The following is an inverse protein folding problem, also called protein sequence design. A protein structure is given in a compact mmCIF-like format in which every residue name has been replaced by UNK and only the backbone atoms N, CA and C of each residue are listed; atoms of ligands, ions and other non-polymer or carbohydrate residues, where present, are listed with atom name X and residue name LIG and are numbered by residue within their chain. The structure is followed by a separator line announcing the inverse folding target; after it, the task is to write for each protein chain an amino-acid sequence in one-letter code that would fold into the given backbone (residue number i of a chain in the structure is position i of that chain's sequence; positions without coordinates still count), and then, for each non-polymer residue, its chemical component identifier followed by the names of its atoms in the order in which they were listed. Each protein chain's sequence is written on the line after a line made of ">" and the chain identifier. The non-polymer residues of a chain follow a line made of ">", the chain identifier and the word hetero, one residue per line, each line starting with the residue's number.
data_IF_421742885356
#
_entry.id   IF_421742885356
#
_cell.length_a   1.000
_cell.length_b   1.000
_cell.length_c   1.000
_cell.angle_alpha   90.00
_cell.angle_beta   90.00
_cell.angle_gamma   90.00
#
_symmetry.space_group_name_H-M   'P 1'
#
loop_
_entity.id
_entity.type
_entity.pdbx_description
1 polymer ?
#
# COMPACT_ATOMS: atom_id res chain seq x y z
N UNK A 1 -23.27 7.31 -7.30
CA UNK A 1 -22.31 6.39 -7.59
C UNK A 1 -23.22 4.72 -7.84
N UNK A 2 -23.84 4.77 -9.32
CA UNK A 2 -25.16 3.49 -8.75
C UNK A 2 -24.36 1.86 -9.04
N UNK A 3 -23.17 1.97 -9.42
CA UNK A 3 -22.34 0.86 -9.65
C UNK A 3 -21.74 0.03 -8.26
N UNK A 4 -21.80 0.74 -7.08
CA UNK A 4 -21.42 1.08 -5.53
C UNK A 4 -21.98 -0.58 -5.35
N UNK A 5 -23.88 -0.14 -5.24
CA UNK A 5 -24.64 -1.07 -4.55
C UNK A 5 -24.36 -2.92 -4.94
N UNK A 6 -24.56 -3.06 -6.45
CA UNK A 6 -24.41 -4.40 -6.47
C UNK A 6 -23.20 -5.05 -6.12
N UNK A 7 -22.19 -4.41 -5.82
CA UNK A 7 -20.96 -5.06 -5.18
C UNK A 7 -20.87 -5.00 -3.93
N UNK A 8 -21.55 -4.41 -3.20
CA UNK A 8 -21.48 -4.69 -1.76
C UNK A 8 -21.53 -5.88 -0.90
N UNK A 9 -21.81 -6.54 -1.68
CA UNK A 9 -21.86 -8.42 -0.99
C UNK A 9 -20.64 -8.90 -1.05
N UNK A 10 -19.53 -8.35 -2.24
CA UNK A 10 -18.36 -8.46 -2.66
C UNK A 10 -17.13 -8.01 -1.83
N UNK A 11 -17.39 -6.96 -1.42
CA UNK A 11 -16.52 -6.03 -0.68
C UNK A 11 -16.38 -6.15 0.73
N UNK A 12 -15.17 -6.42 1.19
CA UNK A 12 -14.99 -6.15 2.82
C UNK A 12 -14.66 -5.37 3.34
N UNK A 13 -15.38 -4.68 4.34
CA UNK A 13 -14.71 -3.15 4.70
C UNK A 13 -13.88 -3.08 5.69
N UNK A 14 -13.04 -2.91 5.84
CA UNK A 14 -12.14 -2.82 6.78
C UNK A 14 -11.67 -1.04 7.88
N UNK A 15 -12.55 -1.27 9.06
CA UNK A 15 -12.67 -0.09 9.59
C UNK A 15 -11.52 -0.02 10.64
N UNK A 16 -10.40 -0.96 10.52
CA UNK A 16 -8.93 -0.37 11.46
C UNK A 16 -7.92 0.14 10.63
N UNK A 17 -7.75 0.94 9.96
CA UNK A 17 -7.36 1.72 8.96
C UNK A 17 -7.17 2.90 9.62
N UNK A 18 -6.11 3.50 9.76
CA UNK A 18 -6.30 5.05 10.37
C UNK A 18 -5.11 5.49 9.98
N UNK A 19 -5.04 7.05 10.04
CA UNK A 19 -3.77 7.36 8.89
C UNK A 19 -3.76 8.72 10.31
N UNK A 20 -2.75 9.01 10.35
CA UNK A 20 -2.27 10.28 11.41
C UNK A 20 -1.72 11.95 10.43
N UNK A 21 -2.11 11.51 9.05
CA UNK A 21 -1.95 12.31 7.83
C UNK A 21 -2.79 12.73 6.95
N UNK A 22 -3.48 13.61 6.67
CA UNK A 22 -4.77 13.28 5.47
C UNK A 22 -4.31 13.96 4.49
N UNK A 23 -2.74 14.37 4.27
CA UNK A 23 -2.07 14.27 3.02
C UNK A 23 -2.09 13.49 2.20
N UNK A 24 -2.51 13.20 0.74
CA UNK A 24 -2.60 11.86 -0.12
C UNK A 24 -0.96 11.19 -0.11
N UNK A 25 0.32 12.38 -0.24
CA UNK A 25 1.39 11.56 -0.49
C UNK A 25 1.37 10.83 0.71
N UNK A 26 1.88 11.26 1.98
CA UNK A 26 2.00 10.52 3.48
C UNK A 26 1.05 9.32 3.98
N UNK A 27 -0.30 9.80 3.19
CA UNK A 27 -1.57 8.58 3.34
C UNK A 27 -1.11 7.18 2.56
N UNK A 28 -0.38 7.45 1.05
CA UNK A 28 0.18 6.74 0.12
C UNK A 28 1.58 5.67 0.72
N UNK A 29 2.45 6.59 1.40
CA UNK A 29 3.13 5.88 1.83
C UNK A 29 2.65 4.66 3.07
N UNK A 30 1.78 5.64 3.88
CA UNK A 30 1.90 4.83 5.26
C UNK A 30 0.95 3.55 4.46
N UNK A 31 0.32 3.73 3.66
CA UNK A 31 -0.64 2.48 2.90
C UNK A 31 0.42 1.29 2.55
N UNK A 32 1.56 1.71 1.89
CA UNK A 32 2.41 1.07 1.00
C UNK A 32 3.65 0.56 2.19
N UNK A 33 4.34 1.33 2.77
CA UNK A 33 5.40 1.17 2.99
C UNK A 33 5.00 1.17 5.36
N UNK A 34 3.43 1.40 5.78
CA UNK A 34 3.51 1.39 6.99
C UNK A 34 4.44 1.99 7.78
N UNK A 35 4.45 3.71 7.00
CA UNK A 35 5.14 5.11 7.63
C UNK A 35 4.84 5.83 6.77
N UNK A 36 4.78 7.09 7.10
CA UNK A 36 4.93 8.26 6.60
C UNK A 36 6.36 8.40 6.01
N UNK A 37 7.19 7.69 6.33
CA UNK A 37 8.80 7.86 5.63
C UNK A 37 8.82 7.72 4.21
N UNK A 38 9.58 7.79 3.39
CA UNK A 38 9.86 7.77 2.41
C UNK A 38 10.94 6.40 2.00
N UNK A 39 11.60 5.99 2.84
CA UNK A 39 13.25 5.57 2.95
C UNK A 39 13.06 4.16 3.21
N UNK A 40 11.34 3.88 3.82
CA UNK A 40 11.00 2.17 4.12
C UNK A 40 10.76 1.63 2.60
N UNK A 41 11.69 0.21 2.75
CA UNK A 41 10.90 -0.25 1.64
C UNK A 41 9.30 -0.83 1.49
N UNK A 42 8.48 -0.77 0.77
CA UNK A 42 6.85 -1.14 0.47
C UNK A 42 6.75 -2.52 0.69
N UNK A 43 5.85 -2.58 1.50
CA UNK A 43 5.21 -4.15 1.99
C UNK A 43 5.66 -4.94 0.16
N UNK A 44 5.17 -4.90 -0.84
CA UNK A 44 5.44 -5.50 -1.98
C UNK A 44 6.88 -6.19 -2.29
N UNK A 45 7.75 -5.10 -1.70
CA UNK A 45 9.43 -5.08 -1.66
C UNK A 45 10.03 -6.61 -1.03
N UNK A 46 9.06 -6.39 0.13
CA UNK A 46 9.49 -7.68 1.20
C UNK A 46 9.18 -8.93 0.56
N UNK A 47 7.86 -8.54 0.38
CA UNK A 47 6.97 -9.86 -0.37
C UNK A 47 8.28 -10.42 -1.31
N UNK A 48 7.97 -9.69 -2.68
CA UNK A 48 9.27 -9.98 -3.64
C UNK A 48 10.64 -10.54 -3.74
N UNK A 49 11.40 -10.10 -2.66
CA UNK A 49 12.46 -10.36 -1.75
C UNK A 49 12.23 -12.19 -1.23
N UNK A 50 11.15 -12.05 -0.91
CA UNK A 50 11.06 -13.82 -0.47
C UNK A 50 10.62 -14.96 -1.41
N UNK A 51 10.39 -14.07 -2.62
CA UNK A 51 10.64 -15.27 -3.78
C UNK A 51 11.49 -15.14 -4.96
N UNK A 52 12.97 -14.53 -4.52
CA UNK A 52 13.95 -14.84 -5.49
C UNK A 52 14.26 -14.03 -6.05
N UNK A 53 13.19 -12.87 -6.41
CA UNK A 53 13.29 -11.95 -8.22
C UNK A 53 14.65 -10.92 -7.83
N UNK A 54 15.71 -11.32 -7.74
CA UNK A 54 16.97 -10.49 -7.22
C UNK A 54 17.43 -9.17 -8.17
N UNK A 55 16.48 -9.04 -9.38
CA UNK A 55 16.74 -8.15 -10.35
C UNK A 55 15.77 -6.63 -10.07
N UNK A 56 14.56 -7.06 -9.67
CA UNK A 56 13.52 -6.26 -9.75
C UNK A 56 13.36 -5.16 -8.48
N UNK A 57 13.93 -5.25 -7.22
CA UNK A 57 13.98 -5.03 -6.18
C UNK A 57 14.07 -3.00 -6.09
N UNK A 58 15.09 -2.51 -6.80
CA UNK A 58 15.17 -1.26 -6.35
C UNK A 58 14.68 -0.17 -7.07
N UNK A 59 14.21 -0.78 -8.48
CA UNK A 59 12.90 0.17 -9.13
C UNK A 59 11.17 0.18 -7.88
N UNK A 60 11.53 -0.67 -7.18
CA UNK A 60 10.27 -0.83 -6.08
C UNK A 60 10.39 0.03 -4.98
N UNK A 61 11.46 -0.41 -4.60
CA UNK A 61 12.18 0.84 -3.06
C UNK A 61 11.77 2.55 -3.56
N UNK A 62 12.04 2.77 -4.52
CA UNK A 62 11.46 4.26 -4.74
C UNK A 62 9.92 4.14 -5.33
N UNK A 63 9.06 3.62 -5.76
CA UNK A 63 8.32 3.49 -6.37
C UNK A 63 7.44 4.07 -5.36
N UNK A 64 6.81 4.35 -4.44
CA UNK A 64 5.82 5.35 -3.99
C UNK A 64 5.74 6.72 -4.55
#
# INVERSE_FOLDING_TARGET
>A
MPLKRQLMDEICVLRSTWTDNPNHGPALLLMNNGTILPIRPSMGSWLLWGFGSENRYILLYCAV
#
